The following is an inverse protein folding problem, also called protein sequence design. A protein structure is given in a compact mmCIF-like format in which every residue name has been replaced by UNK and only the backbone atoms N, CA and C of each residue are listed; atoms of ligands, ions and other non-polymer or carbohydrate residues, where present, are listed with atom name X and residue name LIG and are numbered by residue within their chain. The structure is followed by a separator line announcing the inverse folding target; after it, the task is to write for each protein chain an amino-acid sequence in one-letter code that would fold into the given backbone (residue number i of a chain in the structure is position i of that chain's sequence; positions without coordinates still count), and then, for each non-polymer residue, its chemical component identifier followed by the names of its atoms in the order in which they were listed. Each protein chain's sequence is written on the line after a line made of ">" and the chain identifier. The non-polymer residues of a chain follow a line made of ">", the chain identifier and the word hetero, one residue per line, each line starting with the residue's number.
data_IF_801411725071
#
_entry.id   IF_801411725071
#
_cell.length_a   1.000
_cell.length_b   1.000
_cell.length_c   1.000
_cell.angle_alpha   90.00
_cell.angle_beta   90.00
_cell.angle_gamma   90.00
#
_symmetry.space_group_name_H-M   'P 1'
#
loop_
_entity.id
_entity.type
_entity.pdbx_description
1 polymer ?
#
# COMPACT_ATOMS: atom_id res chain seq x y z
N UNK A 1 -17.36 18.75 -1.58
CA UNK A 1 -17.23 17.95 -2.92
C UNK A 1 -15.70 17.85 -2.46
N UNK A 2 -14.93 16.57 -2.36
CA UNK A 2 -13.54 16.39 -2.35
C UNK A 2 -12.90 16.65 -3.79
N UNK A 3 -12.14 17.34 -4.36
CA UNK A 3 -11.32 17.49 -5.34
C UNK A 3 -10.09 16.37 -5.56
N UNK A 4 -11.10 14.97 -6.31
CA UNK A 4 -10.45 14.22 -6.85
C UNK A 4 -8.94 13.97 -6.66
N UNK A 5 -8.10 14.90 -7.59
CA UNK A 5 -6.70 15.20 -7.76
C UNK A 5 -5.78 15.18 -6.66
N UNK A 6 -6.71 15.89 -5.60
CA UNK A 6 -5.65 16.20 -4.58
C UNK A 6 -5.62 15.76 -3.89
N UNK A 7 -6.63 14.94 -4.12
CA UNK A 7 -6.66 13.47 -2.94
C UNK A 7 -5.76 12.29 -2.76
N UNK A 8 -5.51 12.04 -4.53
CA UNK A 8 -4.66 11.24 -5.32
C UNK A 8 -3.22 11.63 -5.02
N UNK A 9 -2.70 12.80 -5.26
CA UNK A 9 -1.88 13.43 -5.05
C UNK A 9 -0.96 13.39 -3.56
N UNK A 10 -2.36 13.22 -2.80
CA UNK A 10 -2.20 13.23 -1.03
C UNK A 10 -1.71 11.97 -0.86
N UNK A 11 -2.00 10.41 -1.32
CA UNK A 11 -1.81 9.33 -1.32
C UNK A 11 -0.94 8.75 -2.11
N UNK A 12 -0.32 9.62 -3.26
CA UNK A 12 0.79 9.54 -3.88
C UNK A 12 1.83 9.66 -2.75
N UNK A 13 1.98 10.36 -1.73
CA UNK A 13 3.33 10.75 -1.19
C UNK A 13 3.47 9.62 0.17
N UNK A 14 2.29 9.82 0.39
CA UNK A 14 2.81 8.15 1.42
C UNK A 14 2.56 6.78 1.46
N UNK A 15 1.82 6.10 0.01
CA UNK A 15 1.73 5.27 -0.44
C UNK A 15 2.47 4.57 -1.28
N UNK A 16 2.77 3.40 -1.95
CA UNK A 16 2.62 3.42 -3.29
C UNK A 16 1.67 2.74 -4.35
N UNK A 17 0.13 2.51 -3.26
CA UNK A 17 -1.11 2.62 -4.03
C UNK A 17 -2.07 3.17 -2.86
N UNK A 18 -3.19 3.04 -3.54
CA UNK A 18 -4.76 3.64 -2.64
C UNK A 18 -5.45 2.73 -3.05
N UNK A 19 -6.54 2.57 -2.14
CA UNK A 19 -7.77 1.86 -2.70
C UNK A 19 -8.59 3.46 -2.99
N UNK A 20 -9.78 3.32 -3.86
CA UNK A 20 -10.65 4.73 -4.05
C UNK A 20 -11.63 3.93 -4.06
N UNK A 21 -12.76 4.54 -2.77
CA UNK A 21 -13.95 4.07 -2.73
C UNK A 21 -14.97 3.97 -4.13
N UNK A 22 -15.45 2.71 -3.72
CA UNK A 22 -16.65 2.65 -4.94
C UNK A 22 -16.14 2.40 -6.18
N UNK A 23 -14.62 2.29 -6.32
CA UNK A 23 -13.88 2.05 -7.71
C UNK A 23 -12.75 1.17 -7.46
N UNK A 24 -11.69 1.34 -7.33
CA UNK A 24 -10.56 0.26 -7.25
C UNK A 24 -9.66 0.73 -6.32
N UNK A 25 -8.46 0.50 -7.18
CA UNK A 25 -6.93 0.53 -6.93
C UNK A 25 -6.37 1.66 -7.97
N UNK A 26 -5.30 2.42 -7.23
CA UNK A 26 -4.26 3.34 -8.04
C UNK A 26 -3.38 2.78 -7.39
N UNK A 27 -1.85 2.23 -8.39
CA UNK A 27 -0.78 2.33 -7.90
C UNK A 27 0.04 2.65 -8.97
N UNK A 28 0.99 3.07 -8.35
CA UNK A 28 2.49 3.64 -9.34
C UNK A 28 3.92 2.96 -8.54
N UNK A 29 4.95 3.34 -9.56
CA UNK A 29 6.27 2.85 -9.48
C UNK A 29 6.81 3.62 -11.01
N UNK A 30 8.49 3.05 -10.13
CA UNK A 30 9.19 3.50 -11.01
C UNK A 30 9.34 2.62 -12.39
N UNK A 31 8.47 1.56 -12.98
CA UNK A 31 8.18 0.97 -14.25
C UNK A 31 6.85 0.79 -13.73
N UNK A 32 6.08 0.22 -15.28
CA UNK A 32 4.86 -0.35 -15.38
C UNK A 32 4.47 -1.91 -14.85
N UNK A 33 5.76 -2.35 -14.85
CA UNK A 33 6.08 -3.84 -13.85
C UNK A 33 6.01 -3.77 -12.55
N UNK A 34 6.52 -2.74 -12.16
CA UNK A 34 6.49 -2.46 -10.38
C UNK A 34 5.18 -2.11 -9.68
N UNK A 35 4.40 -0.96 -11.02
CA UNK A 35 3.16 -0.83 -10.56
C UNK A 35 2.22 -1.83 -10.32
N UNK A 36 2.08 -2.80 -12.04
CA UNK A 36 1.88 -3.67 -11.95
C UNK A 36 1.45 -5.09 -10.52
N UNK A 37 3.11 -5.56 -9.97
CA UNK A 37 3.02 -6.20 -9.39
C UNK A 37 2.53 -5.93 -7.40
N UNK A 38 2.92 -3.75 -7.68
CA UNK A 38 2.18 -3.37 -7.02
C UNK A 38 0.59 -3.50 -6.56
N UNK A 39 -0.53 -3.33 -7.84
CA UNK A 39 -1.85 -3.97 -7.51
C UNK A 39 -1.76 -5.62 -6.84
N UNK A 40 -1.35 -6.65 -7.91
CA UNK A 40 -1.13 -7.68 -7.35
C UNK A 40 -0.78 -7.70 -6.03
N UNK A 41 -0.22 -7.13 -4.80
CA UNK A 41 -0.05 -7.10 -4.06
C UNK A 41 -1.07 -6.65 -2.78
N UNK A 42 -1.65 -5.66 -3.21
CA UNK A 42 -2.81 -4.86 -2.71
C UNK A 42 -3.72 -5.78 -3.05
N UNK A 43 -4.28 -6.63 -4.05
CA UNK A 43 -5.27 -7.18 -3.80
C UNK A 43 -5.46 -8.75 -3.31
N UNK A 44 -4.06 -8.75 -3.24
CA UNK A 44 -3.57 -10.47 -2.02
C UNK A 44 -4.01 -10.11 -0.52
N UNK A 45 -3.64 -8.48 -0.17
CA UNK A 45 -3.48 -8.25 1.20
C UNK A 45 -5.09 -7.99 1.48
N UNK A 46 -5.72 -7.35 0.63
CA UNK A 46 -7.38 -7.49 0.49
C UNK A 46 -7.65 -8.52 0.79
N UNK A 47 -7.39 -9.38 0.19
CA UNK A 47 -7.96 -10.38 0.20
C UNK A 47 -7.72 -11.74 1.54
N UNK A 48 -6.45 -11.10 2.03
CA UNK A 48 -6.15 -11.84 3.39
C UNK A 48 -7.01 -10.84 4.67
N UNK A 49 -6.86 -9.78 4.05
CA UNK A 49 -7.52 -8.87 5.83
C UNK A 49 -9.58 -8.73 5.48
N UNK A 50 -10.12 -9.43 4.47
CA UNK A 50 -11.62 -9.62 4.35
C UNK A 50 -11.13 -10.87 4.87
N UNK A 51 -10.80 -11.99 4.15
CA UNK A 51 -10.69 -13.22 5.25
C UNK A 51 -10.47 -13.61 6.50
N UNK A 52 -9.49 -12.61 7.15
CA UNK A 52 -9.14 -12.95 8.49
C UNK A 52 -10.29 -11.87 9.19
N UNK A 53 -10.65 -11.06 8.60
CA UNK A 53 -11.89 -9.86 9.55
C UNK A 53 -12.86 -10.99 9.71
N UNK A 54 -13.10 -11.85 8.98
CA UNK A 54 -14.43 -13.04 8.99
C UNK A 54 -14.32 -13.64 9.87
N UNK A 55 -12.94 -14.63 10.39
CA UNK A 55 -12.06 -15.76 10.73
C UNK A 55 -12.06 -14.97 12.47
N UNK A 56 -12.07 -13.64 12.59
CA UNK A 56 -12.33 -13.51 14.04
C UNK A 56 -11.19 -12.04 14.36
N UNK A 57 -10.81 -12.00 15.73
CA UNK A 57 -9.98 -11.08 15.96
C UNK A 57 -8.44 -10.59 15.15
N UNK A 58 -8.56 -9.54 14.01
CA UNK A 58 -7.26 -9.10 13.10
C UNK A 58 -6.30 -9.06 14.38
N UNK A 59 -5.05 -9.57 13.96
CA UNK A 59 -3.79 -9.50 14.85
C UNK A 59 -2.73 -8.38 13.97
N UNK A 60 -3.09 -7.36 13.86
CA UNK A 60 -2.08 -6.30 13.44
C UNK A 60 -0.38 -6.45 13.44
N UNK A 61 0.14 -6.24 13.11
CA UNK A 61 2.04 -6.26 13.08
C UNK A 61 2.21 -5.25 14.25
N UNK A 62 2.61 -5.44 15.21
CA UNK A 62 3.13 -4.28 16.00
C UNK A 62 4.03 -3.28 15.32
N UNK A 63 3.84 -1.99 16.27
CA UNK A 63 4.72 -0.85 15.14
C UNK A 63 6.22 -0.50 14.99
N UNK A 64 6.85 -1.26 16.12
CA UNK A 64 8.30 -1.85 16.17
C UNK A 64 8.50 -2.80 14.93
N UNK A 65 7.80 -3.75 15.07
CA UNK A 65 8.02 -4.49 13.80
C UNK A 65 7.81 -3.98 12.64
N UNK A 66 6.95 -2.94 12.19
CA UNK A 66 6.69 -2.69 10.86
C UNK A 66 8.10 -1.54 10.79
N UNK A 67 8.25 -1.08 11.80
CA UNK A 67 9.88 0.00 11.57
C UNK A 67 11.25 -0.66 11.41
N UNK A 68 11.18 -2.11 11.83
CA UNK A 68 12.76 -3.04 11.68
C UNK A 68 12.38 -3.32 10.21
N UNK A 69 10.82 -3.45 9.59
CA UNK A 69 10.47 -4.00 8.29
C UNK A 69 10.90 -2.66 7.50
N UNK A 70 10.51 -2.08 7.26
CA UNK A 70 11.09 -0.35 6.62
C UNK A 70 12.32 0.14 6.57
N UNK A 71 12.86 -0.51 7.71
CA UNK A 71 14.48 -0.32 7.88
C UNK A 71 15.42 -1.69 7.03
N UNK A 72 14.71 -2.55 6.80
CA UNK A 72 15.12 -3.82 6.56
C UNK A 72 15.12 -3.58 4.96
N UNK A 73 13.92 -3.09 4.34
CA UNK A 73 13.55 -2.23 2.84
C UNK A 73 14.50 -1.06 2.56
N UNK A 74 14.84 -0.50 3.30
CA UNK A 74 15.40 1.02 2.63
C UNK A 74 16.78 0.25 2.82
N UNK A 75 17.31 -0.74 3.49
CA UNK A 75 19.06 -1.35 3.30
C UNK A 75 18.62 -1.97 1.99
N UNK A 76 18.05 -3.10 1.49
CA UNK A 76 17.66 -3.48 0.77
C UNK A 76 17.51 -2.63 -0.94
N UNK A 77 17.41 -1.49 -0.62
CA UNK A 77 17.89 -0.44 -2.59
C UNK A 77 16.16 -0.03 -2.45
N UNK A 78 15.38 -0.63 -1.69
CA UNK A 78 13.55 -0.47 -2.02
C UNK A 78 13.23 0.75 -1.88
N UNK A 79 12.70 1.49 -2.73
CA UNK A 79 11.95 3.01 -2.14
C UNK A 79 11.24 2.49 -1.34
N UNK A 80 10.93 3.87 -0.49
CA UNK A 80 9.97 3.85 0.61
C UNK A 80 9.15 4.52 -0.62
N UNK A 81 7.42 4.97 0.00
CA UNK A 81 6.31 5.61 -0.95
C UNK A 81 7.39 7.35 -1.03
N UNK A 82 7.24 8.00 0.63
CA UNK A 82 7.77 9.27 0.36
C UNK A 82 9.50 9.87 -0.05
N UNK A 83 10.38 8.71 -0.85
CA UNK A 83 11.26 8.45 -1.81
C UNK A 83 10.70 8.47 -3.12
N UNK A 84 9.94 8.06 -3.30
CA UNK A 84 9.05 8.11 -4.97
C UNK A 84 9.22 9.27 -5.78
#
# INVERSE_FOLDING_TARGET
>A
MVNEPAALGAAARRASACLVQGNGVFAWGTSVEQAYLRVELVEHLAQIYLLAKTAGTLRNLPLDAVALLMDKRKKAGLLSPEEM
#
